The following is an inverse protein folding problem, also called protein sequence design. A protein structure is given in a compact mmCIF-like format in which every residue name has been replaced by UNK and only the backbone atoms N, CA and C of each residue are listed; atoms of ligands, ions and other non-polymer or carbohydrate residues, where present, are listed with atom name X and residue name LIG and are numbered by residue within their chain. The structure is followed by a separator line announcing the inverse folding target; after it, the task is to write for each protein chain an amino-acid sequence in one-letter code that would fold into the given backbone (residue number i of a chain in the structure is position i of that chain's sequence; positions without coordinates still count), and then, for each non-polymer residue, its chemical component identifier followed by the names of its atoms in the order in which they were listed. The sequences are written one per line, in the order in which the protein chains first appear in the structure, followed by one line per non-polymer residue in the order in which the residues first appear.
data_IF_665813766409
#
_entry.id   IF_665813766409
#
_cell.length_a   1.000
_cell.length_b   1.000
_cell.length_c   1.000
_cell.angle_alpha   90.00
_cell.angle_beta   90.00
_cell.angle_gamma   90.00
#
_symmetry.space_group_name_H-M   'P 1'
#
loop_
_entity.id
_entity.type
_entity.pdbx_description
1 polymer ?
#
# COMPACT_ATOMS: atom_id res chain seq x y z
N UNK A 1 57.73 -47.68 17.41
CA UNK A 1 57.59 -46.31 17.32
C UNK A 1 56.29 -46.19 15.95
N UNK A 2 56.40 -47.26 14.93
CA UNK A 2 54.88 -47.24 14.25
C UNK A 2 53.76 -47.13 14.52
N UNK A 3 53.62 -47.50 16.02
CA UNK A 3 52.03 -47.18 16.40
C UNK A 3 51.90 -45.81 16.70
N UNK A 4 52.64 -44.73 17.39
CA UNK A 4 52.33 -43.64 17.89
C UNK A 4 51.96 -43.14 16.62
N UNK A 5 52.40 -43.37 15.38
CA UNK A 5 52.41 -42.41 14.12
C UNK A 5 51.02 -42.58 13.57
N UNK A 6 50.60 -43.82 13.87
CA UNK A 6 49.04 -44.31 13.56
C UNK A 6 47.51 -43.78 13.98
N UNK A 7 48.38 -43.57 15.37
CA UNK A 7 47.03 -43.54 16.34
C UNK A 7 47.54 -41.53 16.15
N UNK A 8 48.03 -40.72 15.64
CA UNK A 8 47.94 -39.79 15.70
C UNK A 8 47.26 -38.97 14.42
N UNK A 9 47.69 -39.85 13.16
CA UNK A 9 46.77 -39.92 11.73
C UNK A 9 45.58 -40.16 12.09
N UNK A 10 44.90 -40.94 12.99
CA UNK A 10 43.95 -41.59 13.04
C UNK A 10 42.74 -40.65 13.88
N UNK A 11 43.60 -39.35 15.06
CA UNK A 11 42.89 -38.52 15.93
C UNK A 11 43.14 -37.44 14.74
N UNK A 12 43.47 -36.89 13.67
CA UNK A 12 43.74 -35.67 12.90
C UNK A 12 42.92 -36.20 11.86
N UNK A 13 42.39 -36.97 11.22
CA UNK A 13 41.60 -37.04 10.48
C UNK A 13 40.21 -37.45 11.45
N UNK A 14 39.93 -37.59 12.13
CA UNK A 14 38.69 -37.64 13.30
C UNK A 14 38.54 -35.98 13.43
N UNK A 15 39.55 -35.56 14.04
CA UNK A 15 39.31 -34.17 14.12
C UNK A 15 38.35 -33.23 12.64
N UNK A 16 39.26 -33.62 11.44
CA UNK A 16 38.73 -32.65 10.13
C UNK A 16 37.78 -33.53 9.85
N UNK A 17 36.91 -34.25 9.73
CA UNK A 17 35.74 -35.28 10.36
C UNK A 17 34.47 -33.95 10.38
N UNK A 18 34.71 -33.44 12.04
CA UNK A 18 34.11 -32.82 12.67
C UNK A 18 33.89 -31.22 12.36
N UNK A 19 34.96 -31.00 11.46
CA UNK A 19 34.59 -29.50 10.38
C UNK A 19 33.60 -29.64 9.72
N UNK A 20 33.82 -30.56 8.85
CA UNK A 20 33.26 -31.28 7.97
C UNK A 20 31.25 -31.23 8.06
N UNK A 21 31.26 -31.23 9.14
CA UNK A 21 29.71 -30.85 9.84
C UNK A 21 29.19 -29.46 9.89
N UNK A 22 29.34 -28.73 9.08
CA UNK A 22 29.14 -27.51 8.86
C UNK A 22 27.37 -27.66 9.58
N UNK A 23 27.37 -26.85 10.03
CA UNK A 23 26.17 -26.19 10.34
C UNK A 23 25.16 -26.13 9.08
N UNK A 24 24.80 -27.39 8.89
CA UNK A 24 22.94 -27.74 7.77
C UNK A 24 22.32 -25.97 9.07
N UNK A 25 22.44 -24.88 8.70
CA UNK A 25 21.53 -24.10 8.80
C UNK A 25 20.32 -24.57 7.94
N UNK A 26 19.16 -25.31 8.73
CA UNK A 26 18.11 -26.20 8.49
C UNK A 26 17.63 -24.41 8.21
N UNK A 27 16.99 -23.77 7.23
CA UNK A 27 16.38 -23.10 6.74
C UNK A 27 14.76 -23.49 7.25
N UNK A 28 14.52 -23.95 8.45
CA UNK A 28 13.27 -24.32 8.48
C UNK A 28 12.60 -22.96 7.88
N UNK A 29 12.00 -23.84 6.69
CA UNK A 29 10.86 -23.24 6.04
C UNK A 29 9.97 -23.60 7.00
N UNK A 30 9.71 -22.42 8.14
CA UNK A 30 8.11 -22.35 8.65
C UNK A 30 7.28 -22.77 7.67
N UNK A 31 6.86 -23.84 7.68
CA UNK A 31 5.74 -23.95 7.14
C UNK A 31 4.28 -22.76 7.31
N UNK A 32 4.52 -21.95 6.37
CA UNK A 32 3.68 -20.92 6.59
C UNK A 32 1.97 -20.80 6.96
N UNK A 33 1.93 -22.09 6.03
CA UNK A 33 0.27 -22.72 6.32
C UNK A 33 -0.46 -22.56 8.03
N UNK A 34 0.82 -22.38 8.70
CA UNK A 34 0.74 -22.78 9.95
C UNK A 34 0.30 -21.60 11.11
N UNK A 35 0.73 -20.19 10.50
CA UNK A 35 1.43 -18.76 10.86
C UNK A 35 -0.42 -18.50 11.29
N UNK A 36 -0.47 -17.85 12.25
CA UNK A 36 -1.86 -16.82 12.76
C UNK A 36 -2.22 -15.88 11.33
N UNK A 37 -3.37 -15.48 10.89
CA UNK A 37 -3.41 -14.67 9.56
C UNK A 37 -3.56 -13.15 10.47
N UNK A 38 -3.16 -12.26 9.49
CA UNK A 38 -3.28 -11.02 9.42
C UNK A 38 -4.18 -10.22 8.29
N UNK A 39 -5.25 -10.33 8.50
CA UNK A 39 -6.27 -9.63 7.27
C UNK A 39 -6.21 -8.35 6.98
N UNK A 40 -5.18 -8.29 5.97
CA UNK A 40 -4.99 -6.72 4.86
C UNK A 40 -6.28 -6.04 4.29
N UNK A 41 -6.99 -5.12 4.79
CA UNK A 41 -8.23 -4.44 3.76
C UNK A 41 -7.41 -3.45 3.47
N UNK A 42 -7.56 -3.49 1.65
CA UNK A 42 -7.13 -2.59 0.65
C UNK A 42 -8.29 -2.40 -0.12
N UNK A 43 -7.98 -1.19 -1.22
CA UNK A 43 -8.60 -0.81 -2.04
C UNK A 43 -7.66 -1.45 -3.55
N UNK A 44 -8.52 -1.57 -4.93
CA UNK A 44 -7.53 -2.03 -5.90
C UNK A 44 -6.55 -0.44 -6.14
N UNK A 45 -5.83 -0.57 -6.10
CA UNK A 45 -4.94 0.61 -6.50
C UNK A 45 -3.32 -0.07 -7.24
N UNK A 46 -3.80 -0.05 -8.34
CA UNK A 46 -2.16 -0.53 -9.31
C UNK A 46 -0.91 0.56 -9.08
N UNK A 47 -0.10 -0.19 -9.06
CA UNK A 47 1.24 0.04 -7.69
C UNK A 47 1.72 -0.24 -6.40
N UNK A 48 0.24 -0.13 -5.74
CA UNK A 48 0.26 -0.19 -4.10
C UNK A 48 -0.09 -1.53 -3.97
N UNK A 49 -1.24 -1.84 -4.38
CA UNK A 49 -1.96 -2.82 -3.77
C UNK A 49 -3.01 -3.42 -5.23
N UNK A 50 -2.41 -4.18 -5.82
CA UNK A 50 -3.49 -5.16 -6.77
C UNK A 50 -3.54 -6.46 -7.18
N UNK A 51 -4.76 -6.92 -8.23
CA UNK A 51 -4.15 -8.20 -8.74
C UNK A 51 -3.22 -8.55 -9.42
N UNK A 52 -2.15 -9.43 -9.67
CA UNK A 52 -2.01 -9.23 -11.32
C UNK A 52 -2.41 -10.44 -11.90
N UNK A 53 -1.73 -10.65 -13.29
CA UNK A 53 -2.72 -11.06 -14.35
C UNK A 53 -3.30 -12.81 -13.79
N UNK A 54 -2.36 -13.57 -12.93
CA UNK A 54 -2.70 -14.93 -12.60
C UNK A 54 -4.03 -14.49 -10.86
N UNK A 55 -4.58 -12.86 -10.87
CA UNK A 55 -5.65 -13.20 -10.00
C UNK A 55 -4.63 -12.81 -8.25
N UNK A 56 -3.42 -13.06 -8.20
CA UNK A 56 -2.84 -12.80 -7.09
C UNK A 56 -2.59 -11.18 -6.54
N UNK A 57 -3.04 -10.79 -4.89
CA UNK A 57 -2.41 -9.74 -4.37
C UNK A 57 -0.87 -9.27 -4.78
N UNK A 58 -0.80 -8.46 -5.41
CA UNK A 58 0.94 -7.97 -5.59
C UNK A 58 1.31 -6.33 -5.51
N UNK A 59 2.14 -5.75 -5.51
CA UNK A 59 2.26 -4.39 -5.06
C UNK A 59 2.96 -4.21 -3.97
N UNK A 60 3.82 -2.67 -4.03
CA UNK A 60 4.67 -2.13 -2.78
C UNK A 60 4.09 -2.32 -1.26
N UNK A 61 2.63 -2.37 -1.61
CA UNK A 61 1.92 -2.24 0.10
C UNK A 61 1.80 -3.82 0.41
N UNK A 62 1.63 -4.98 -0.52
CA UNK A 62 1.18 -6.40 -0.33
C UNK A 62 2.83 -6.80 0.07
N UNK A 63 3.81 -6.60 -0.84
CA UNK A 63 5.11 -7.18 -0.15
C UNK A 63 5.94 -6.41 0.82
N UNK A 64 5.45 -5.05 1.54
CA UNK A 64 6.14 -4.24 2.33
C UNK A 64 5.24 -5.26 3.81
N UNK A 65 4.06 -5.51 3.77
CA UNK A 65 3.22 -6.01 4.35
C UNK A 65 3.17 -7.69 4.81
N UNK A 66 3.58 -8.31 4.01
CA UNK A 66 3.91 -9.70 3.88
C UNK A 66 5.56 -9.62 4.74
N UNK A 67 6.40 -8.58 4.19
CA UNK A 67 7.66 -9.34 4.74
C UNK A 67 7.58 -8.71 6.57
N UNK A 68 7.00 -7.38 6.55
CA UNK A 68 6.97 -6.99 8.06
C UNK A 68 6.01 -8.23 8.98
N UNK A 69 5.04 -8.73 8.57
CA UNK A 69 4.23 -8.92 9.00
C UNK A 69 4.59 -10.85 9.44
N UNK A 70 5.26 -11.55 8.63
CA UNK A 70 6.24 -12.35 8.34
C UNK A 70 7.19 -12.40 9.58
N UNK A 71 8.36 -11.73 9.47
CA UNK A 71 9.26 -11.44 10.67
C UNK A 71 8.23 -11.26 12.31
N UNK A 72 7.35 -10.82 11.94
CA UNK A 72 6.43 -10.83 13.53
C UNK A 72 6.07 -12.36 13.72
N UNK A 73 5.48 -13.19 12.44
CA UNK A 73 5.24 -14.82 12.91
C UNK A 73 4.01 -14.38 12.39
N UNK A 74 3.48 -14.00 11.68
CA UNK A 74 2.05 -14.02 11.02
C UNK A 74 2.06 -14.38 9.20
N UNK A 75 1.19 -14.71 8.66
CA UNK A 75 0.66 -14.45 7.29
C UNK A 75 -0.11 -13.48 7.19
N UNK A 76 -0.07 -12.73 5.86
CA UNK A 76 -0.94 -11.66 5.08
C UNK A 76 -2.01 -12.49 4.13
N UNK A 77 -3.45 -12.26 4.62
CA UNK A 77 -4.43 -12.29 4.09
C UNK A 77 -5.17 -11.04 3.33
N UNK A 78 -4.98 -10.58 1.75
CA UNK A 78 -4.94 -9.30 1.25
C UNK A 78 -6.68 -9.36 0.68
N UNK A 79 -7.32 -8.48 1.52
CA UNK A 79 -9.05 -8.69 1.25
C UNK A 79 -9.23 -7.21 0.59
N UNK A 80 -9.48 -7.01 -0.65
CA UNK A 80 -10.14 -5.83 -1.43
C UNK A 80 -11.74 -5.48 -0.68
N UNK A 81 -11.74 -4.52 0.00
CA UNK A 81 -12.91 -3.96 0.80
C UNK A 81 -13.65 -2.76 -0.05
N UNK A 82 -14.87 -2.56 0.19
CA UNK A 82 -15.75 -1.15 -0.09
C UNK A 82 -15.10 -0.47 0.83
N UNK A 83 -13.97 0.86 0.01
CA UNK A 83 -13.07 1.84 0.60
C UNK A 83 -14.06 3.00 1.78
N UNK A 84 -15.65 3.38 1.09
CA UNK A 84 -16.02 3.29 2.47
C UNK A 84 -16.48 2.98 3.84
N UNK A 85 -16.24 2.31 3.72
CA UNK A 85 -16.43 0.93 5.06
C UNK A 85 -15.39 0.81 5.95
N UNK A 86 -14.41 0.94 5.39
CA UNK A 86 -12.24 0.87 6.14
C UNK A 86 -12.83 0.86 7.20
N UNK A 87 -13.17 2.06 7.85
CA UNK A 87 -13.52 2.32 9.20
C UNK A 87 -13.62 1.28 9.62
N UNK A 88 -15.14 1.57 9.39
CA UNK A 88 -16.17 -0.27 10.01
C UNK A 88 -15.60 -1.10 9.96
N UNK A 89 -15.27 -1.74 8.91
CA UNK A 89 -14.11 -2.69 8.74
C UNK A 89 -13.54 -3.27 9.77
N UNK A 90 -12.44 -2.07 10.34
CA UNK A 90 -11.54 -2.32 10.92
C UNK A 90 -11.90 -2.17 12.43
N UNK A 91 -13.04 -1.48 12.57
CA UNK A 91 -13.41 -1.04 14.25
C UNK A 91 -14.07 -2.75 14.74
N UNK A 92 -15.00 -2.96 13.58
CA UNK A 92 -15.65 -4.12 13.49
C UNK A 92 -14.93 -5.55 13.72
N UNK A 93 -13.61 -5.49 13.45
CA UNK A 93 -12.64 -6.32 13.19
C UNK A 93 -12.59 -7.60 12.15
N UNK A 94 -13.70 -7.28 10.92
CA UNK A 94 -13.17 -7.79 9.62
C UNK A 94 -12.56 -7.83 9.24
N UNK A 95 -11.32 -6.79 9.53
CA UNK A 95 -9.97 -6.62 9.02
C UNK A 95 -9.40 -6.13 10.43
N UNK A 96 -7.85 -6.15 10.03
CA UNK A 96 -7.05 -6.33 11.07
C UNK A 96 -6.14 -5.41 10.66
N UNK A 97 -5.76 -4.69 9.79
CA UNK A 97 -5.38 -3.65 9.22
C UNK A 97 -5.98 -2.87 7.59
N UNK A 98 -5.09 -1.58 7.76
CA UNK A 98 -5.22 -1.17 6.27
C UNK A 98 -4.36 -0.49 5.98
N UNK A 99 -4.26 -1.38 4.19
CA UNK A 99 -2.61 -0.94 3.64
C UNK A 99 -3.06 -0.11 2.00
N UNK A 100 -3.51 0.85 2.12
CA UNK A 100 -3.81 1.33 0.61
C UNK A 100 -3.16 2.80 0.03
N UNK A 101 -1.75 3.22 0.76
CA UNK A 101 -0.91 4.44 0.50
C UNK A 101 -2.31 5.50 1.03
N UNK A 102 -2.44 4.86 2.29
CA UNK A 102 -3.63 6.44 2.90
C UNK A 102 -2.67 6.80 3.99
N UNK A 103 -3.51 8.25 3.70
CA UNK A 103 -2.99 9.21 4.28
C UNK A 103 -2.86 9.70 5.71
N UNK A 104 -2.10 9.91 6.49
CA UNK A 104 -1.93 10.04 7.89
C UNK A 104 -2.83 11.42 8.32
N UNK A 105 -2.45 12.35 7.32
CA UNK A 105 -2.96 13.90 7.48
C UNK A 105 -4.14 13.95 7.89
N UNK A 106 -4.47 14.96 8.72
CA UNK A 106 -6.24 14.89 9.25
C UNK A 106 -7.06 14.21 9.85
N UNK A 107 -6.28 12.90 9.87
CA UNK A 107 -6.73 11.64 10.77
C UNK A 107 -5.45 10.97 11.73
N UNK A 108 -4.97 11.65 12.53
CA UNK A 108 -3.50 11.03 13.57
C UNK A 108 -4.09 10.45 14.65
N UNK A 109 -5.64 11.46 15.05
CA UNK A 109 -6.89 10.55 15.90
C UNK A 109 -7.53 9.49 15.76
N UNK A 110 -8.10 9.24 14.79
CA UNK A 110 -8.80 7.90 14.02
C UNK A 110 -8.30 6.85 13.90
N UNK A 111 -6.89 6.78 14.13
CA UNK A 111 -6.32 5.76 13.41
C UNK A 111 -5.28 5.44 14.61
N UNK A 112 -4.46 3.74 14.93
CA UNK A 112 -3.75 3.73 15.65
C UNK A 112 -2.71 3.36 14.47
N UNK A 113 -1.08 3.91 14.04
CA UNK A 113 -0.60 4.36 13.07
C UNK A 113 0.48 3.30 13.21
N UNK A 114 1.42 2.66 11.95
CA UNK A 114 2.79 2.32 12.11
C UNK A 114 3.13 3.01 10.84
N UNK A 115 4.34 3.71 11.00
CA UNK A 115 5.23 4.05 9.73
C UNK A 115 5.07 6.18 10.09
N UNK A 116 5.47 6.68 8.98
CA UNK A 116 5.23 6.42 7.56
C UNK A 116 5.98 5.38 7.24
N UNK A 117 6.19 4.84 5.70
CA UNK A 117 6.75 4.23 4.80
C UNK A 117 6.98 4.54 4.02
N UNK A 118 6.19 5.68 2.78
CA UNK A 118 6.44 6.50 1.92
C UNK A 118 5.53 7.91 1.46
N UNK A 119 6.13 8.38 0.73
CA UNK A 119 5.52 9.97 0.50
C UNK A 119 5.04 10.24 -0.85
N UNK A 120 3.73 10.50 -0.75
CA UNK A 120 3.11 10.74 -2.05
C UNK A 120 2.34 11.85 -2.59
N UNK A 121 2.15 13.17 -3.60
CA UNK A 121 1.77 13.54 -3.79
C UNK A 121 0.09 13.75 -4.17
N UNK A 122 -0.73 14.27 -3.66
CA UNK A 122 -1.91 14.74 -4.53
C UNK A 122 -1.84 15.83 -5.90
N UNK A 123 -2.85 15.64 -6.45
CA UNK A 123 -2.70 16.31 -7.94
C UNK A 123 -4.06 16.42 -8.47
N UNK A 124 -4.28 17.18 -9.19
CA UNK A 124 -5.07 17.49 -10.00
C UNK A 124 -4.69 16.97 -11.46
N UNK A 125 -5.37 16.67 -12.01
CA UNK A 125 -5.20 16.30 -13.41
C UNK A 125 -6.08 16.49 -14.59
N UNK A 126 -6.16 16.88 -15.31
CA UNK A 126 -6.66 16.91 -16.88
C UNK A 126 -6.83 16.31 -18.20
N UNK A 127 -7.87 16.48 -19.26
CA UNK A 127 -7.38 16.14 -20.71
C UNK A 127 -6.35 16.97 -21.13
N UNK A 128 -5.41 16.66 -21.54
CA UNK A 128 -3.94 17.39 -22.44
C UNK A 128 -4.44 18.86 -23.41
N UNK A 129 -5.75 18.52 -23.63
CA UNK A 129 -6.49 19.74 -24.66
C UNK A 129 -7.30 20.47 -23.83
N UNK A 130 -7.66 20.48 -22.53
CA UNK A 130 -8.25 21.51 -21.33
C UNK A 130 -7.48 22.94 -21.48
N UNK A 131 -8.43 23.57 -21.02
CA UNK A 131 -8.15 25.08 -20.93
C UNK A 131 -8.03 24.84 -19.67
N UNK A 132 -7.63 24.26 -18.20
CA UNK A 132 -7.57 24.69 -16.98
C UNK A 132 -5.88 24.69 -16.73
N UNK A 133 -5.41 25.53 -16.21
CA UNK A 133 -3.97 25.39 -16.02
C UNK A 133 -3.72 26.19 -14.43
N UNK A 134 -4.76 25.99 -13.95
CA UNK A 134 -4.39 27.21 -12.72
C UNK A 134 -5.52 26.15 -11.74
N UNK A 135 -5.64 26.28 -10.37
CA UNK A 135 -6.72 26.18 -9.57
C UNK A 135 -8.11 26.91 -9.40
N UNK A 136 -7.73 28.18 -9.80
CA UNK A 136 -8.52 29.00 -10.44
C UNK A 136 -9.79 28.48 -11.11
N UNK A 137 -9.08 28.04 -12.32
CA UNK A 137 -9.94 27.84 -13.51
C UNK A 137 -10.46 26.27 -12.87
N UNK A 138 -10.86 26.06 -11.73
CA UNK A 138 -11.78 24.77 -11.47
C UNK A 138 -13.00 25.01 -11.06
N UNK A 139 -13.41 26.70 -10.80
CA UNK A 139 -13.90 27.25 -10.80
C UNK A 139 -15.52 26.83 -11.72
N UNK A 140 -16.57 26.60 -11.45
CA UNK A 140 -17.33 26.01 -12.29
C UNK A 140 -17.11 24.45 -13.36
N UNK A 141 -16.54 23.92 -12.73
CA UNK A 141 -15.60 22.83 -13.26
C UNK A 141 -16.53 21.32 -12.55
N UNK A 142 -16.43 20.35 -13.64
CA UNK A 142 -16.94 18.98 -12.76
C UNK A 142 -15.62 18.47 -12.16
N UNK A 143 -15.51 18.09 -11.54
CA UNK A 143 -14.24 17.78 -10.41
C UNK A 143 -14.53 16.19 -9.91
N UNK A 144 -13.75 14.94 -10.83
CA UNK A 144 -13.91 13.89 -9.74
C UNK A 144 -13.25 13.10 -8.55
N UNK A 145 -13.52 12.90 -7.82
CA UNK A 145 -12.43 11.87 -6.74
C UNK A 145 -13.26 10.91 -6.56
N UNK A 146 -12.32 10.23 -5.67
CA UNK A 146 -12.89 8.95 -4.92
C UNK A 146 -13.14 9.75 -3.48
N UNK A 147 -14.09 8.94 -3.07
CA UNK A 147 -15.01 9.00 -1.79
C UNK A 147 -13.85 8.65 -0.70
N UNK A 148 -14.00 9.36 0.83
CA UNK A 148 -13.16 9.21 1.37
C UNK A 148 -11.73 9.53 1.60
N UNK A 149 -11.23 9.60 0.33
CA UNK A 149 -9.80 10.11 -0.17
C UNK A 149 -9.47 11.45 1.06
N UNK A 150 -8.18 11.39 0.75
CA UNK A 150 -7.46 12.88 0.59
C UNK A 150 -7.83 13.87 -0.38
N UNK A 151 -7.77 13.86 -1.49
CA UNK A 151 -8.39 14.53 -2.39
C UNK A 151 -9.56 14.89 -2.47
N UNK A 152 -10.60 14.37 -2.11
CA UNK A 152 -12.17 14.62 -1.27
C UNK A 152 -11.83 15.74 -0.33
N UNK A 153 -11.67 15.33 0.85
CA UNK A 153 -11.03 16.55 1.96
C UNK A 153 -10.57 17.54 1.66
N UNK A 154 -9.58 17.47 1.18
CA UNK A 154 -8.89 18.57 0.04
C UNK A 154 -9.80 19.73 -0.55
N UNK A 155 -10.56 19.59 -1.20
CA UNK A 155 -11.35 19.73 -2.16
C UNK A 155 -12.87 20.41 -1.59
N UNK A 156 -13.01 19.67 -0.69
CA UNK A 156 -14.59 19.84 0.27
C UNK A 156 -14.04 20.68 1.37
N UNK A 157 -12.63 20.62 2.14
CA UNK A 157 -12.57 21.34 3.39
C UNK A 157 -11.55 22.83 3.21
N UNK A 158 -10.64 22.93 2.02
CA UNK A 158 -10.04 23.17 1.41
C UNK A 158 -10.66 24.96 1.06
N UNK A 159 -9.94 25.82 1.20
CA UNK A 159 -10.50 27.32 0.36
C UNK A 159 -10.34 27.13 -1.05
N UNK A 160 -10.44 26.02 -1.50
CA UNK A 160 -10.43 25.93 -3.14
C UNK A 160 -11.84 26.53 -3.68
N UNK A 161 -11.95 27.11 -4.57
CA UNK A 161 -13.48 27.83 -5.09
C UNK A 161 -13.11 26.87 -6.90
N UNK A 162 -14.02 25.43 -6.30
CA UNK A 162 -14.14 24.18 -7.01
C UNK A 162 -15.75 24.53 -7.82
N UNK A 163 -15.91 24.12 -8.70
CA UNK A 163 -17.35 24.13 -9.33
C UNK A 163 -18.15 22.72 -8.73
N UNK A 164 -18.54 21.82 -9.56
CA UNK A 164 -19.30 20.84 -9.11
C UNK A 164 -17.82 19.65 -8.63
N UNK A 165 -18.15 19.26 -7.36
CA UNK A 165 -17.25 17.80 -7.10
C UNK A 165 -18.10 16.84 -7.16
N UNK A 166 -17.81 15.56 -7.79
CA UNK A 166 -18.06 14.26 -8.13
C UNK A 166 -17.30 13.10 -7.15
N UNK A 167 -17.66 12.71 -5.76
CA UNK A 167 -17.30 11.68 -4.95
C UNK A 167 -17.83 10.18 -5.90
N UNK A 168 -16.76 9.51 -6.15
CA UNK A 168 -17.23 8.10 -7.19
C UNK A 168 -16.50 7.26 -5.60
N UNK A 169 -17.28 6.11 -5.66
CA UNK A 169 -17.09 4.85 -4.48
C UNK A 169 -15.59 4.54 -5.30
N UNK A 170 -15.34 3.88 -6.77
CA UNK A 170 -14.54 3.62 -7.29
C UNK A 170 -13.13 4.13 -7.80
N UNK A 171 -11.94 4.28 -7.60
CA UNK A 171 -11.06 4.51 -8.44
C UNK A 171 -10.52 4.84 -9.85
N UNK A 172 -10.94 3.64 -10.38
CA UNK A 172 -10.91 3.49 -11.57
C UNK A 172 -11.88 4.27 -12.52
N UNK A 173 -13.44 4.64 -11.63
CA UNK A 173 -14.34 5.26 -12.32
C UNK A 173 -13.86 6.92 -12.57
N UNK A 174 -13.11 7.23 -12.13
CA UNK A 174 -12.70 8.64 -12.14
C UNK A 174 -11.40 8.60 -12.98
N UNK A 175 -10.73 8.01 -13.23
CA UNK A 175 -9.57 8.06 -14.19
C UNK A 175 -10.73 8.27 -15.79
N UNK A 176 -11.32 7.07 -15.62
CA UNK A 176 -12.32 6.79 -16.99
C UNK A 176 -13.49 8.13 -17.27
N UNK A 177 -13.66 8.69 -16.50
CA UNK A 177 -14.37 9.67 -16.43
C UNK A 177 -13.93 11.01 -17.01
N UNK A 178 -12.92 11.35 -16.60
CA UNK A 178 -11.54 12.12 -17.38
C UNK A 178 -11.81 11.66 -18.45
N UNK A 179 -10.94 10.46 -18.67
CA UNK A 179 -11.05 10.16 -20.19
C UNK A 179 -11.65 10.12 -21.24
N UNK A 180 -13.33 10.04 -20.80
CA UNK A 180 -14.56 10.24 -21.77
C UNK A 180 -14.73 11.92 -21.53
N UNK A 181 -14.71 12.47 -21.00
CA UNK A 181 -14.71 14.10 -20.99
C UNK A 181 -16.19 14.15 -20.41
N UNK A 182 -16.50 13.35 -19.19
CA UNK A 182 -17.19 13.07 -18.42
C UNK A 182 -17.32 14.26 -17.09
N UNK A 183 -16.16 14.48 -16.54
CA UNK A 183 -15.64 15.38 -15.73
C UNK A 183 -14.14 16.37 -16.17
N UNK A 184 -14.38 17.76 -15.85
CA UNK A 184 -13.31 18.35 -16.61
C UNK A 184 -12.06 18.01 -16.11
N UNK A 185 -12.05 17.62 -14.65
CA UNK A 185 -10.43 17.09 -13.79
C UNK A 185 -10.95 15.89 -12.81
N UNK A 186 -9.64 16.16 -12.35
CA UNK A 186 -9.99 14.87 -11.46
C UNK A 186 -8.75 15.16 -10.16
N UNK A 187 -9.19 15.10 -8.82
CA UNK A 187 -8.26 15.04 -7.89
C UNK A 187 -7.64 13.34 -7.51
N UNK A 188 -6.62 12.91 -7.30
CA UNK A 188 -5.54 11.50 -7.19
C UNK A 188 -4.31 12.05 -6.74
N UNK A 189 -3.63 10.62 -6.65
CA UNK A 189 -2.04 10.71 -6.39
C UNK A 189 -1.40 10.63 -7.64
N UNK A 190 -0.34 11.26 -7.49
CA UNK A 190 0.58 11.19 -9.13
C UNK A 190 0.51 10.38 -9.33
N UNK A 191 1.28 9.43 -8.73
CA UNK A 191 1.19 8.06 -9.36
C UNK A 191 0.52 7.43 -9.74
N UNK A 192 -0.77 6.88 -9.29
CA UNK A 192 -1.87 6.44 -9.96
C UNK A 192 -2.09 7.26 -10.90
N UNK A 193 -2.20 8.48 -11.14
CA UNK A 193 -2.41 8.84 -12.48
C UNK A 193 -1.82 8.50 -13.77
N UNK A 194 -0.39 8.60 -13.36
CA UNK A 194 1.14 8.16 -14.09
C UNK A 194 0.81 6.39 -14.20
N UNK A 195 0.50 5.69 -13.20
CA UNK A 195 0.32 4.42 -13.92
C UNK A 195 -0.88 4.57 -14.44
N UNK A 196 -1.92 4.75 -14.91
CA UNK A 196 -3.19 4.94 -15.45
C UNK A 196 -2.72 5.63 -16.72
N UNK A 197 -2.02 6.30 -17.04
CA UNK A 197 -1.69 6.96 -18.11
C UNK A 197 -1.15 5.93 -18.70
N UNK A 198 -0.37 5.29 -17.88
CA UNK A 198 0.96 3.82 -18.77
C UNK A 198 0.09 2.47 -19.22
N UNK A 199 -1.04 1.99 -18.36
CA UNK A 199 -1.57 0.89 -18.68
C UNK A 199 -2.88 1.17 -19.77
N UNK A 200 -3.27 2.22 -19.49
CA UNK A 200 -4.55 2.61 -20.56
C UNK A 200 -4.09 3.32 -21.68
N UNK A 201 -3.12 3.76 -21.92
CA UNK A 201 -2.44 4.91 -22.92
C UNK A 201 -3.63 5.73 -22.87
N UNK A 202 -3.36 6.68 -21.59
CA UNK A 202 -4.43 7.59 -21.54
C UNK A 202 -3.19 8.98 -21.35
N UNK A 203 -4.02 10.14 -21.93
CA UNK A 203 -2.78 11.50 -22.06
C UNK A 203 -3.47 12.47 -21.46
N UNK A 204 -3.02 12.61 -20.18
CA UNK A 204 -3.28 13.50 -19.01
C UNK A 204 -2.62 14.83 -18.65
N UNK A 205 -2.55 15.75 -18.61
CA UNK A 205 -1.97 17.11 -17.79
C UNK A 205 -2.02 17.05 -16.26
N UNK A 206 -0.55 17.01 -15.58
CA UNK A 206 -0.75 17.26 -14.22
C UNK A 206 -0.75 18.76 -13.96
N UNK A 207 -1.50 19.67 -13.33
CA UNK A 207 -1.68 20.84 -13.88
C UNK A 207 -1.17 21.44 -12.47
N UNK A 208 -1.12 20.17 -11.46
CA UNK A 208 -1.51 21.04 -9.58
C UNK A 208 -0.91 20.28 -8.38
N UNK A 209 0.13 20.42 -8.17
CA UNK A 209 0.33 19.51 -6.72
C UNK A 209 -0.27 20.31 -5.33
N UNK A 210 -1.00 19.70 -4.71
CA UNK A 210 -1.39 19.73 -3.45
C UNK A 210 -0.12 19.72 -3.08
N UNK A 211 0.54 21.06 -2.09
CA UNK A 211 1.74 20.85 -1.25
C UNK A 211 1.14 20.50 -0.31
N UNK A 212 1.61 18.88 -0.16
CA UNK A 212 1.00 18.42 1.29
C UNK A 212 1.84 17.39 1.62
N UNK A 213 2.75 17.59 2.54
CA UNK A 213 3.93 15.95 2.68
C UNK A 213 3.26 15.39 3.20
N UNK A 214 2.57 14.67 2.52
CA UNK A 214 1.34 13.10 3.16
C UNK A 214 2.51 12.36 2.96
N UNK A 215 2.60 11.42 3.74
CA UNK A 215 3.28 10.32 4.46
C UNK A 215 1.80 9.34 4.30
N UNK A 216 2.36 8.10 3.31
CA UNK A 216 1.22 7.50 3.42
C UNK A 216 1.63 6.23 4.34
N UNK A 217 0.31 6.09 5.25
CA UNK A 217 0.63 5.17 6.42
C UNK A 217 -0.56 3.74 6.38
N UNK A 218 0.07 3.03 7.16
CA UNK A 218 -1.20 1.60 8.11
C UNK A 218 -1.42 2.10 9.11
N UNK A 219 -2.58 1.46 9.36
CA UNK A 219 -3.48 1.40 10.71
C UNK A 219 -3.34 0.16 10.62
N UNK A 220 -2.91 -0.28 11.63
CA UNK A 220 -2.82 -1.47 12.17
C UNK A 220 -3.81 -1.62 13.48
N UNK A 221 -4.30 -3.03 13.61
CA UNK A 221 -4.72 -3.26 14.76
C UNK A 221 -4.75 -4.30 14.97
N UNK A 222 -3.78 -4.63 16.18
CA UNK A 222 -3.28 -5.91 15.98
C UNK A 222 -4.54 -6.29 17.29
N UNK A 223 -4.47 -7.44 17.23
CA UNK A 223 -5.90 -8.11 18.02
C UNK A 223 -4.80 -8.66 19.31
N UNK A 224 -5.40 -7.87 20.14
CA UNK A 224 -5.29 -7.96 22.01
C UNK A 224 -5.44 -9.15 22.57
N UNK A 225 -4.60 -10.08 21.50
CA UNK A 225 -4.69 -11.61 21.99
C UNK A 225 -2.72 -11.68 23.39
N UNK A 226 -2.80 -11.18 24.24
CA UNK A 226 -2.07 -11.44 25.14
C UNK A 226 -0.49 -10.94 24.93
N UNK A 227 -0.01 -10.37 23.88
CA UNK A 227 1.64 -10.14 23.95
C UNK A 227 1.56 -8.76 23.42
N UNK A 228 2.20 -8.15 24.79
CA UNK A 228 2.49 -6.51 24.29
C UNK A 228 4.08 -7.02 23.17
N UNK A 229 3.28 -6.22 21.94
CA UNK A 229 4.14 -5.72 20.57
C UNK A 229 4.59 -4.39 20.69
N UNK A 230 5.58 -4.02 21.60
CA UNK A 230 5.94 -2.49 20.99
C UNK A 230 6.76 -2.07 19.71
#
# INVERSE_FOLDING_TARGET
MKGKRIITSLLSLSLLVCLLSGCKTSDLESDESNLPVITLGSDNYPLYNYLNEDGNPTGIDVDLATEAFKRLGYRVEVVYIDWEKNKELLESGKIDCIMACFSMEGRLNDYKWAGPYIASRQVIAVNNDSDIYTLDDLKDKNIAVQSTTKPEDILLNGNYNVGNLISLNHRELIFTFLQKGYVDAIGAHEESIIQYMKDYNADFSLIFHFTIHLQSVHTVRLPLRGRHIL
#
